data_IF_139111182222
#
_entry.id   IF_139111182222
#
_cell.length_a   1.000
_cell.length_b   1.000
_cell.length_c   1.000
_cell.angle_alpha   90.00
_cell.angle_beta   90.00
_cell.angle_gamma   90.00
#
_symmetry.space_group_name_H-M   'P 1'
#
loop_
_entity.id
_entity.type
_entity.pdbx_description
1 polymer ?
#
# COMPACT_ATOMS: atom_id res chain seq x y z
N UNK A 1 -9.37 14.84 -13.93
CA UNK A 1 -8.60 13.05 -14.43
C UNK A 1 -9.02 12.31 -15.01
N UNK A 2 -9.25 11.45 -16.04
CA UNK A 2 -9.26 10.12 -16.40
C UNK A 2 -8.44 8.67 -15.93
N UNK A 3 -9.05 8.20 -15.23
CA UNK A 3 -8.71 6.73 -14.46
C UNK A 3 -8.74 5.73 -15.22
N UNK A 4 -7.63 4.73 -15.38
CA UNK A 4 -8.13 3.32 -15.42
C UNK A 4 -7.44 2.46 -14.66
N UNK A 5 -8.08 1.58 -13.82
CA UNK A 5 -7.77 1.15 -12.77
C UNK A 5 -7.60 -0.71 -13.17
N UNK A 6 -6.34 -0.83 -12.84
CA UNK A 6 -6.30 -2.59 -13.48
C UNK A 6 -6.50 -3.24 -11.90
N UNK A 7 -7.04 -4.24 -11.78
CA UNK A 7 -7.06 -5.40 -10.79
C UNK A 7 -8.65 -5.10 -10.11
N UNK A 8 -9.13 -6.11 -10.06
CA UNK A 8 -10.57 -6.39 -9.49
C UNK A 8 -10.62 -6.92 -8.73
N UNK A 9 -9.60 -6.63 -7.59
CA UNK A 9 -8.84 -7.46 -6.47
C UNK A 9 -9.77 -6.47 -4.99
N UNK A 10 -9.51 -6.72 -3.59
CA UNK A 10 -10.42 -5.64 -2.99
C UNK A 10 -9.76 -4.23 -2.69
N UNK A 11 -8.54 -4.03 -2.82
CA UNK A 11 -7.80 -2.80 -2.89
C UNK A 11 -8.01 -2.22 -4.34
N UNK A 12 -8.38 -2.68 -5.58
CA UNK A 12 -9.04 -1.83 -6.70
C UNK A 12 -10.15 -1.43 -6.57
N UNK A 13 -10.75 -2.34 -6.04
CA UNK A 13 -12.45 -2.09 -6.16
C UNK A 13 -12.60 -0.80 -5.07
N UNK A 14 -11.98 -0.76 -3.95
CA UNK A 14 -11.84 -0.27 -2.93
C UNK A 14 -11.26 1.41 -3.47
N UNK A 15 -10.60 1.75 -4.38
CA UNK A 15 -9.23 3.07 -5.38
C UNK A 15 -11.11 3.28 -5.91
N UNK A 16 -11.27 2.31 -6.89
CA UNK A 16 -12.91 2.25 -7.80
C UNK A 16 -13.67 3.30 -6.92
N UNK A 17 -14.03 3.20 -5.57
CA UNK A 17 -15.13 3.66 -4.61
C UNK A 17 -14.69 4.63 -4.34
N UNK A 18 -13.74 5.32 -3.67
CA UNK A 18 -13.13 6.45 -3.10
C UNK A 18 -12.63 7.40 -4.04
N UNK A 19 -12.50 6.89 -5.32
CA UNK A 19 -12.02 8.00 -6.02
C UNK A 19 -13.30 8.08 -7.06
N UNK A 20 -14.29 7.72 -7.29
CA UNK A 20 -15.76 7.96 -8.31
C UNK A 20 -16.31 9.43 -7.82
N UNK A 21 -15.56 10.03 -6.67
CA UNK A 21 -16.08 11.65 -6.93
C UNK A 21 -15.54 12.20 -7.12
N UNK A 22 -14.52 11.84 -7.44
CA UNK A 22 -13.26 12.95 -8.07
C UNK A 22 -12.86 12.63 -9.45
N UNK A 23 -13.12 11.49 -10.59
CA UNK A 23 -12.58 11.09 -11.73
C UNK A 23 -13.54 10.12 -12.28
N UNK A 24 -13.28 10.00 -13.54
CA UNK A 24 -13.98 9.54 -15.01
C UNK A 24 -13.38 8.60 -14.67
N UNK A 25 -13.84 7.03 -14.67
CA UNK A 25 -13.12 5.68 -15.07
C UNK A 25 -13.38 5.79 -16.67
N UNK A 26 -11.97 5.27 -17.27
CA UNK A 26 -12.38 4.97 -18.71
C UNK A 26 -11.29 3.95 -19.30
N UNK A 27 -11.22 2.95 -19.59
CA UNK A 27 -9.99 1.61 -19.95
C UNK A 27 -9.22 2.37 -21.02
N UNK A 28 -10.04 3.66 -22.18
CA UNK A 28 -9.06 4.12 -22.58
C UNK A 28 -8.14 5.33 -22.19
N UNK A 29 -8.11 5.20 -20.64
CA UNK A 29 -7.64 6.55 -19.98
C UNK A 29 -5.76 6.09 -20.30
N UNK A 30 -5.47 7.39 -20.34
CA UNK A 30 -3.48 7.76 -19.82
C UNK A 30 -3.34 7.55 -18.56
N UNK A 31 -3.92 7.39 -17.74
CA UNK A 31 -3.59 7.21 -16.39
C UNK A 31 -3.40 6.00 -16.05
N UNK A 32 -2.97 5.18 -15.54
CA UNK A 32 -3.36 3.42 -15.34
C UNK A 32 -2.66 2.89 -13.69
N UNK A 33 -3.69 3.20 -13.17
CA UNK A 33 -3.23 2.69 -11.78
C UNK A 33 -3.41 0.95 -11.97
N UNK A 34 -2.06 0.28 -11.49
CA UNK A 34 -1.46 -1.17 -11.63
C UNK A 34 -2.09 -1.52 -9.71
N UNK A 35 -3.52 -2.01 -9.51
CA UNK A 35 -3.65 -2.39 -8.38
C UNK A 35 -4.33 -3.85 -8.40
N UNK A 36 -2.99 -4.56 -9.11
CA UNK A 36 -2.60 -5.91 -8.89
C UNK A 36 -1.26 -6.46 -7.95
N UNK A 37 -1.45 -7.93 -7.97
CA UNK A 37 -0.02 -8.19 -6.87
C UNK A 37 1.54 -8.12 -8.12
N UNK A 38 2.36 -7.96 -7.13
CA UNK A 38 3.38 -7.39 -7.33
C UNK A 38 3.98 -8.88 -8.83
N UNK A 39 3.45 -9.88 -8.68
CA UNK A 39 3.70 -10.89 -9.69
C UNK A 39 3.21 -10.68 -11.58
N UNK A 40 2.19 -9.89 -11.09
CA UNK A 40 1.61 -9.58 -12.52
C UNK A 40 2.24 -7.81 -13.40
N UNK A 41 2.85 -7.16 -12.27
CA UNK A 41 3.45 -6.17 -12.98
C UNK A 41 3.68 -5.79 -14.68
N UNK A 42 4.89 -6.69 -14.32
CA UNK A 42 5.65 -6.97 -15.78
C UNK A 42 4.44 -6.92 -17.02
N UNK A 43 3.66 -8.30 -16.50
CA UNK A 43 3.04 -8.25 -17.73
C UNK A 43 1.75 -6.90 -18.16
N UNK A 44 1.22 -6.49 -16.93
CA UNK A 44 0.26 -5.54 -16.98
C UNK A 44 0.80 -4.43 -16.97
N UNK A 45 2.23 -3.75 -16.83
CA UNK A 45 2.76 -2.54 -17.70
C UNK A 45 2.91 -2.71 -18.92
N UNK A 46 3.33 -3.75 -19.55
CA UNK A 46 3.71 -3.96 -21.42
C UNK A 46 2.81 -3.53 -21.23
N UNK A 47 1.18 -3.86 -21.07
CA UNK A 47 0.23 -3.67 -21.84
C UNK A 47 -0.22 -2.14 -22.30
N UNK A 48 0.50 -1.53 -21.24
CA UNK A 48 0.12 -0.16 -21.26
C UNK A 48 1.22 1.13 -21.69
N UNK A 49 2.12 -0.05 -22.74
CA UNK A 49 3.42 0.72 -23.19
C UNK A 49 3.17 2.72 -23.04
N UNK A 50 4.11 3.30 -22.52
CA UNK A 50 4.68 4.81 -22.59
C UNK A 50 3.05 5.33 -21.36
N UNK A 51 2.00 4.94 -21.46
CA UNK A 51 1.19 5.27 -20.67
C UNK A 51 1.48 6.41 -19.24
N UNK A 52 1.03 6.81 -18.88
CA UNK A 52 1.32 7.45 -17.28
C UNK A 52 0.86 6.04 -16.68
N UNK A 53 2.23 5.22 -16.05
CA UNK A 53 1.89 4.09 -14.74
C UNK A 53 1.74 4.85 -13.40
N UNK A 54 0.84 4.23 -12.53
CA UNK A 54 0.69 4.73 -11.56
C UNK A 54 0.60 3.57 -10.55
N UNK A 55 1.72 3.26 -10.01
CA UNK A 55 2.67 2.39 -9.30
C UNK A 55 2.13 2.39 -7.51
N UNK A 56 1.11 1.66 -7.18
CA UNK A 56 0.26 1.22 -5.88
C UNK A 56 0.76 0.05 -5.43
N UNK A 57 1.64 -0.14 -5.32
CA UNK A 57 2.41 -1.73 -4.94
C UNK A 57 2.58 -1.55 -3.20
N UNK A 58 2.74 -2.64 -2.30
CA UNK A 58 2.99 -2.07 -1.12
C UNK A 58 5.07 -2.23 -1.28
N UNK A 59 5.50 -2.52 -2.23
CA UNK A 59 6.93 -2.63 -2.37
C UNK A 59 7.18 -1.49 -3.29
N UNK A 60 7.76 -0.51 -3.11
CA UNK A 60 7.96 0.27 -4.63
C UNK A 60 9.29 0.07 -4.84
N UNK A 61 10.67 -0.13 -4.59
CA UNK A 61 11.47 -0.04 -5.50
C UNK A 61 11.83 -0.82 -6.49
N UNK A 62 10.80 -2.36 -6.34
CA UNK A 62 11.28 -3.64 -7.44
C UNK A 62 9.81 -2.48 -8.73
N UNK A 63 8.59 -2.66 -7.93
CA UNK A 63 7.46 -2.46 -8.77
C UNK A 63 7.87 -1.07 -9.65
N UNK A 64 8.79 0.14 -9.21
CA UNK A 64 8.83 1.16 -9.74
C UNK A 64 9.67 0.82 -11.06
N UNK A 65 10.81 -0.04 -10.62
CA UNK A 65 12.08 -0.45 -11.61
C UNK A 65 11.04 -1.18 -12.89
N UNK A 66 10.14 -1.86 -12.45
CA UNK A 66 9.33 -2.85 -13.63
C UNK A 66 8.45 -1.76 -14.35
N UNK A 67 7.60 -0.66 -13.86
CA UNK A 67 7.21 0.32 -14.61
C UNK A 67 7.68 1.30 -15.61
N UNK A 68 8.97 1.49 -14.83
CA UNK A 68 10.11 2.69 -15.46
C UNK A 68 10.58 1.70 -16.99
N UNK A 69 10.09 0.33 -16.73
CA UNK A 69 10.87 -0.16 -18.38
C UNK A 69 9.54 -0.08 -19.40
N UNK A 70 8.36 0.17 -19.23
CA UNK A 70 7.71 0.38 -20.20
C UNK A 70 7.14 1.68 -20.10
N UNK A 71 7.39 2.43 -19.65
CA UNK A 71 6.92 4.21 -19.33
C UNK A 71 8.26 5.36 -18.68
N UNK A 72 8.28 5.98 -19.54
CA UNK A 72 9.13 7.26 -18.45
C UNK A 72 8.38 8.28 -17.64
N UNK A 73 6.64 7.44 -17.77
CA UNK A 73 5.97 8.34 -17.03
C UNK A 73 5.46 7.78 -16.03
N UNK A 74 6.03 7.29 -15.16
CA UNK A 74 5.55 6.92 -13.96
C UNK A 74 5.12 7.66 -12.87
N UNK A 75 4.79 7.32 -11.90
CA UNK A 75 4.33 7.55 -10.37
C UNK A 75 4.49 6.01 -9.12
N UNK A 76 5.36 6.57 -8.40
CA UNK A 76 5.20 5.54 -7.59
C UNK A 76 4.35 5.79 -6.29
N UNK A 77 3.20 5.51 -5.71
CA UNK A 77 2.81 5.98 -4.71
C UNK A 77 2.31 4.60 -4.01
N UNK A 78 2.78 4.67 -2.72
CA UNK A 78 1.81 3.77 -1.79
C UNK A 78 1.12 3.94 -0.25
N UNK A 79 -0.11 4.02 -0.86
CA UNK A 79 -1.31 4.16 0.49
C UNK A 79 -1.58 2.81 1.25
N UNK A 80 -0.99 3.79 2.35
CA UNK A 80 -1.00 2.92 3.66
C UNK A 80 -2.21 2.49 4.00
N UNK A 81 -3.06 2.43 3.44
CA UNK A 81 -4.70 2.72 4.46
C UNK A 81 -5.22 1.42 3.18
N UNK A 82 -6.51 0.99 3.45
CA UNK A 82 -7.23 0.16 2.35
C UNK A 82 -8.86 0.06 3.04
N UNK A 83 -9.99 -0.74 2.76
CA UNK A 83 -10.85 -0.71 3.10
C UNK A 83 -11.44 -0.80 4.48
N UNK A 84 -10.98 -1.56 5.33
CA UNK A 84 -10.92 -1.10 6.96
C UNK A 84 -10.43 0.45 7.81
N UNK A 85 -9.39 1.21 6.90
CA UNK A 85 -8.58 1.74 7.07
C UNK A 85 -9.33 3.71 7.88
N UNK A 86 -9.15 3.78 8.55
CA UNK A 86 -10.56 5.04 9.07
C UNK A 86 -10.14 6.18 7.95
N UNK A 87 -10.94 6.30 8.39
CA UNK A 87 -10.99 8.03 7.14
C UNK A 87 -9.98 9.18 7.24
N UNK A 88 -9.59 9.22 8.72
CA UNK A 88 -9.07 10.11 9.37
C UNK A 88 -7.63 9.82 9.49
N UNK A 89 -6.43 10.62 9.23
CA UNK A 89 -4.76 10.47 9.43
C UNK A 89 -4.37 9.05 8.41
N UNK A 90 -5.60 9.32 6.71
CA UNK A 90 -4.98 8.43 5.90
C UNK A 90 -3.17 8.69 5.56
N UNK A 91 -2.60 8.07 5.27
CA UNK A 91 -1.08 8.57 4.90
C UNK A 91 -0.71 7.68 3.17
N UNK A 92 0.03 8.40 2.40
CA UNK A 92 0.06 7.76 1.16
C UNK A 92 1.82 8.36 1.05
N UNK A 93 2.40 7.07 0.54
CA UNK A 93 3.83 7.61 0.47
C UNK A 93 4.24 7.40 -0.85
N UNK A 94 4.95 8.46 -1.40
CA UNK A 94 5.36 8.92 -2.75
C UNK A 94 6.50 8.60 -2.68
N UNK A 95 7.11 7.92 -3.75
CA UNK A 95 8.34 7.55 -4.15
C UNK A 95 9.25 7.44 -5.54
N UNK A 96 8.50 7.76 -6.49
CA UNK A 96 8.94 8.35 -7.76
C UNK A 96 7.86 9.45 -8.26
N UNK A 97 8.49 10.09 -9.14
CA UNK A 97 8.02 11.67 -9.55
C UNK A 97 7.72 11.47 -11.45
N UNK A 98 6.82 12.02 -11.95
CA UNK A 98 6.79 12.53 -13.48
C UNK A 98 5.92 13.53 -13.28
N UNK A 99 5.61 13.80 -14.44
CA UNK A 99 5.04 15.46 -14.55
C UNK A 99 3.75 15.52 -14.13
N UNK A 100 2.98 14.08 -14.01
CA UNK A 100 1.53 14.10 -13.81
C UNK A 100 1.17 13.94 -12.54
N UNK A 101 2.25 13.47 -11.94
CA UNK A 101 2.24 13.29 -9.88
C UNK A 101 1.54 14.21 -9.75
N UNK A 102 1.75 15.59 -9.64
CA UNK A 102 1.24 16.82 -9.11
C UNK A 102 -0.61 16.83 -9.27
N UNK A 103 -0.80 16.22 -10.46
CA UNK A 103 -2.68 15.74 -10.22
C UNK A 103 -2.96 14.96 -9.70
N UNK A 104 -1.90 13.66 -9.53
CA UNK A 104 -2.69 12.75 -8.88
C UNK A 104 -2.24 12.86 -7.18
N UNK A 105 -1.42 13.71 -6.69
CA UNK A 105 -1.01 13.78 -5.59
C UNK A 105 -2.48 15.21 -4.81
N UNK A 106 -2.92 15.77 -5.53
CA UNK A 106 -4.02 16.66 -5.57
C UNK A 106 -5.51 15.62 -5.34
N UNK A 107 -5.18 14.35 -6.20
CA UNK A 107 -6.28 13.43 -5.95
C UNK A 107 -6.20 12.60 -4.90
N UNK A 108 -4.91 12.26 -3.86
CA UNK A 108 -5.20 11.79 -2.70
C UNK A 108 -4.86 12.72 -1.34
N UNK A 109 -4.98 13.60 -1.52
CA UNK A 109 -5.25 15.14 -1.04
C UNK A 109 -6.94 15.50 -0.65
N UNK A 110 -7.63 15.35 -1.55
CA UNK A 110 -9.14 15.42 -2.03
C UNK A 110 -9.82 13.88 -0.89
N UNK A 111 -8.93 12.88 -1.01
CA UNK A 111 -9.63 11.63 -0.10
C UNK A 111 -9.58 12.20 1.73
N UNK A 112 -8.41 13.25 1.96
CA UNK A 112 -8.11 13.55 3.32
C UNK A 112 -6.63 12.53 3.45
N UNK A 113 -6.07 11.93 2.52
CA UNK A 113 -4.45 11.80 3.01
C UNK A 113 -3.40 12.35 3.05
N UNK A 114 -3.03 12.84 3.69
CA UNK A 114 -1.77 12.78 3.68
C UNK A 114 -0.92 12.11 2.99
N UNK A 115 -0.12 13.29 1.83
CA UNK A 115 0.60 12.61 0.77
C UNK A 115 2.39 13.30 1.44
N UNK A 116 3.39 12.16 1.52
CA UNK A 116 4.49 11.86 2.28
C UNK A 116 5.46 11.46 1.14
N UNK A 117 6.57 12.52 1.02
CA UNK A 117 7.93 12.22 0.39
C UNK A 117 8.99 12.15 1.04
N UNK A 118 9.41 12.94 2.00
CA UNK A 118 10.28 12.95 2.77
C UNK A 118 10.12 12.94 4.11
N UNK A 119 11.48 12.21 4.73
CA UNK A 119 11.16 12.03 6.31
C UNK A 119 11.42 13.27 7.23
N UNK A 120 11.05 13.28 8.44
CA UNK A 120 11.44 14.80 9.16
C UNK A 120 13.02 15.04 9.60
N UNK A 121 14.09 14.00 8.83
CA UNK A 121 15.28 14.55 8.86
C UNK A 121 15.63 15.46 7.51
N UNK A 122 14.75 15.53 6.50
CA UNK A 122 14.68 16.24 5.51
C UNK A 122 15.05 15.07 4.34
N UNK A 123 15.30 13.61 4.20
CA UNK A 123 15.92 12.26 3.17
C UNK A 123 14.64 12.21 2.73
N UNK A 124 14.48 12.70 1.45
CA UNK A 124 13.46 11.80 0.48
C UNK A 124 13.55 10.67 0.18
N UNK A 125 11.54 10.50 0.59
CA UNK A 125 11.55 8.87 0.65
C UNK A 125 11.78 8.46 -1.14
N UNK A 126 12.73 7.61 -1.16
CA UNK A 126 12.81 7.05 -3.02
C UNK A 126 11.85 5.70 -2.48
N UNK A 127 12.38 4.58 -3.42
CA UNK A 127 11.87 3.47 -3.48
C UNK A 127 12.35 2.63 -2.47
N UNK A 128 13.82 2.71 -2.74
CA UNK A 128 14.58 1.82 -1.39
C UNK A 128 14.18 1.75 0.14
N UNK A 129 14.44 3.44 0.30
CA UNK A 129 14.03 4.16 1.46
C UNK A 129 12.79 3.27 1.92
N UNK A 130 11.49 4.05 0.94
CA UNK A 130 10.11 3.18 1.06
C UNK A 130 10.77 1.58 1.64
N UNK A 131 11.35 0.78 1.41
CA UNK A 131 11.13 -0.17 1.27
C UNK A 131 11.73 -1.13 2.44
N UNK A 132 12.90 -0.50 2.90
CA UNK A 132 13.09 -0.68 4.81
C UNK A 132 12.51 -0.32 5.25
N UNK A 133 11.85 1.24 5.39
CA UNK A 133 10.72 1.42 6.39
C UNK A 133 9.45 0.33 6.42
N UNK A 134 8.83 -0.35 5.55
CA UNK A 134 7.79 -1.32 5.38
C UNK A 134 8.55 -2.22 5.83
N UNK A 135 10.02 -2.46 5.68
CA UNK A 135 10.47 -3.99 5.68
C UNK A 135 10.21 -3.64 7.97
N UNK A 136 10.69 -2.30 8.49
CA UNK A 136 10.66 -2.20 10.02
C UNK A 136 9.58 -2.39 10.30
N UNK A 137 8.15 -2.46 9.71
CA UNK A 137 6.80 -1.90 9.88
C UNK A 137 5.53 -3.06 9.55
N UNK A 138 5.52 -2.91 8.28
CA UNK A 138 4.05 -3.41 7.45
C UNK A 138 4.77 -5.36 7.80
N UNK A 139 6.20 -5.49 7.29
CA UNK A 139 6.83 -7.21 7.06
C UNK A 139 6.92 -7.53 8.66
N UNK A 140 7.24 -6.93 9.54
CA UNK A 140 7.40 -7.06 11.08
C UNK A 140 6.52 -7.59 11.41
N UNK A 141 5.51 -6.28 11.05
CA UNK A 141 3.95 -7.11 12.01
C UNK A 141 3.01 -8.20 11.30
N UNK A 142 3.59 -8.43 10.24
CA UNK A 142 3.05 -9.83 9.84
C UNK A 142 3.69 -10.74 9.67
N UNK A 143 4.57 -11.15 10.07
CA UNK A 143 5.52 -12.06 10.55
C UNK A 143 4.93 -12.22 11.84
N UNK A 144 4.85 -11.37 12.93
CA UNK A 144 3.85 -11.69 13.89
C UNK A 144 2.61 -11.98 14.02
N UNK A 145 1.49 -11.71 13.18
CA UNK A 145 0.42 -11.81 12.66
C UNK A 145 -0.04 -13.03 13.60
N UNK A 146 0.52 -14.03 12.47
CA UNK A 146 -0.26 -15.64 13.05
C UNK A 146 -0.09 -15.79 14.47
N UNK A 147 0.74 -15.69 15.69
CA UNK A 147 1.40 -15.45 17.07
C UNK A 147 0.03 -14.37 17.86
N UNK A 148 -0.42 -13.57 16.98
CA UNK A 148 -1.34 -12.04 17.67
C UNK A 148 -2.57 -12.49 17.42
N UNK A 149 -2.84 -13.52 15.83
CA UNK A 149 -4.35 -14.30 16.16
C UNK A 149 -4.15 -15.08 16.90
N UNK A 150 -3.55 -16.26 17.40
CA UNK A 150 -4.00 -17.04 17.87
C UNK A 150 -4.35 -16.55 19.59
N UNK A 151 -3.55 -15.60 20.14
CA UNK A 151 -3.85 -14.63 21.00
C UNK A 151 -4.87 -14.15 21.22
N UNK A 152 -5.32 -13.33 20.23
CA UNK A 152 -6.89 -12.70 20.39
C UNK A 152 -7.87 -13.78 20.35
N UNK A 153 -7.53 -14.93 19.83
CA UNK A 153 -8.57 -15.91 19.62
C UNK A 153 -8.98 -16.79 20.61
N UNK A 154 -7.41 -16.95 21.85
CA UNK A 154 -7.44 -17.49 22.97
C UNK A 154 -8.54 -16.97 24.06
N UNK A 155 -8.33 -15.52 24.07
CA UNK A 155 -9.12 -14.59 24.87
C UNK A 155 -10.02 -14.31 24.66
N UNK A 156 -10.88 -14.95 23.30
CA UNK A 156 -12.12 -14.59 22.71
C UNK A 156 -13.13 -14.76 24.10
N UNK A 157 -12.98 -15.71 24.94
CA UNK A 157 -13.55 -15.86 26.08
C UNK A 157 -13.95 -15.18 27.13
N UNK A 158 -13.07 -13.98 26.88
CA UNK A 158 -12.55 -12.71 28.26
C UNK A 158 -13.98 -11.93 27.82
N UNK A 159 -14.95 -11.37 28.84
CA UNK A 159 -15.74 -9.96 28.46
C UNK A 159 -15.14 -8.72 28.51
N UNK A 160 -15.48 -8.36 27.00
CA UNK A 160 -14.86 -7.06 26.81
C UNK A 160 -14.47 -6.06 27.91
N UNK A 161 -15.30 -5.58 28.94
CA UNK A 161 -15.20 -4.89 30.31
C UNK A 161 -14.22 -5.19 30.92
N UNK A 162 -13.34 -6.30 30.66
CA UNK A 162 -12.49 -7.21 31.41
C UNK A 162 -11.13 -7.10 30.55
N UNK A 163 -11.26 -6.48 29.20
CA UNK A 163 -10.43 -6.77 28.35
C UNK A 163 -9.31 -5.26 28.37
N UNK A 164 -7.91 -5.13 28.77
CA UNK A 164 -7.13 -3.79 28.93
C UNK A 164 -7.25 -3.04 27.58
N UNK A 165 -7.47 -1.53 27.19
CA UNK A 165 -7.00 -0.94 26.23
C UNK A 165 -6.09 -1.37 25.67
N UNK A 166 -4.89 -1.52 26.11
CA UNK A 166 -4.02 -2.05 25.29
C UNK A 166 -4.18 -3.54 24.15
N UNK A 167 -4.48 -4.55 24.71
CA UNK A 167 -5.36 -5.25 24.00
C UNK A 167 -6.28 -5.41 23.41
N UNK A 168 -7.37 -4.33 23.67
CA UNK A 168 -7.89 -3.88 22.65
C UNK A 168 -7.48 -3.34 20.96
N UNK A 169 -6.35 -2.34 21.07
CA UNK A 169 -5.49 -2.49 20.05
C UNK A 169 -5.35 -3.20 19.36
N UNK A 170 -4.97 -4.08 20.26
CA UNK A 170 -4.36 -5.85 19.20
C UNK A 170 -5.06 -6.21 18.89
N UNK A 171 -6.62 -6.54 19.41
CA UNK A 171 -7.94 -6.83 18.60
C UNK A 171 -7.91 -6.14 17.46
N UNK A 172 -7.81 -5.26 17.52
CA UNK A 172 -8.35 -4.15 16.48
C UNK A 172 -7.19 -4.09 14.94
N UNK A 173 -5.98 -4.68 15.48
CA UNK A 173 -4.83 -4.93 14.51
C UNK A 173 -5.12 -6.30 13.80
N UNK A 174 -5.82 -7.16 14.59
CA UNK A 174 -5.68 -8.43 13.83
C UNK A 174 -7.10 -8.16 13.36
N UNK A 175 -8.14 -7.51 13.59
CA UNK A 175 -9.35 -7.77 12.99
C UNK A 175 -8.92 -6.75 11.28
N UNK A 176 -8.27 -5.60 11.27
CA UNK A 176 -7.77 -5.34 10.25
C UNK A 176 -7.02 -6.07 9.28
N UNK A 177 -6.37 -6.57 10.03
CA UNK A 177 -5.10 -7.58 9.20
C UNK A 177 -6.17 -8.73 8.33
N UNK A 178 -7.28 -8.78 8.86
CA UNK A 178 -8.32 -10.15 8.03
C UNK A 178 -8.37 -9.44 6.76
N UNK A 179 -8.26 -8.49 6.13
CA UNK A 179 -8.80 -8.20 4.88
C UNK A 179 -7.53 -7.90 4.05
N UNK A 180 -6.02 -8.81 4.50
CA UNK A 180 -4.94 -8.68 3.63
C UNK A 180 -5.31 -9.86 2.55
N UNK A 181 -5.46 -9.62 1.67
CA UNK A 181 -5.97 -10.34 0.34
C UNK A 181 -4.62 -11.06 0.14
N UNK A 182 -4.87 -12.53 -0.42
CA UNK A 182 -3.68 -12.98 -0.75
C UNK A 182 -2.38 -12.14 -1.76
N UNK A 183 -2.86 -11.07 -2.48
CA UNK A 183 -1.67 -10.59 -3.22
C UNK A 183 -1.23 -9.54 -2.69
N UNK A 184 -1.93 -9.25 -1.20
CA UNK A 184 -1.56 -7.98 -0.63
C UNK A 184 -0.05 -8.52 0.27
N UNK A 185 -0.34 -9.91 0.56
CA UNK A 185 0.26 -10.51 1.57
C UNK A 185 1.51 -11.01 0.54
N UNK A 186 1.48 -11.31 -1.04
CA UNK A 186 2.65 -11.48 -1.47
C UNK A 186 3.56 -10.53 -1.86
N UNK A 187 2.56 -9.55 -2.04
CA UNK A 187 3.06 -8.09 -2.24
C UNK A 187 4.09 -7.87 -0.97
N UNK A 188 3.93 -7.42 0.18
CA UNK A 188 4.31 -7.41 1.17
C UNK A 188 5.56 -8.19 1.47
N UNK A 189 5.31 -9.75 1.30
CA UNK A 189 6.67 -11.19 1.80
C UNK A 189 7.75 -10.48 0.70
N UNK A 190 7.29 -9.94 -0.44
CA UNK A 190 8.36 -10.03 -1.96
C UNK A 190 9.29 -8.81 -1.60
N UNK A 191 9.08 -7.73 -0.04
CA UNK A 191 9.98 -7.10 0.04
C UNK A 191 11.41 -7.38 0.34
N UNK A 192 12.23 -6.82 -0.24
CA UNK A 192 13.80 -7.74 -0.25
C UNK A 192 14.64 -7.28 1.25
N UNK A 193 13.74 -6.43 1.66
CA UNK A 193 14.61 -6.51 3.23
C UNK A 193 14.24 -7.89 4.55
N UNK A 194 13.38 -8.53 3.92
CA UNK A 194 12.58 -9.53 4.74
C UNK A 194 13.61 -10.61 5.56
N UNK A 195 14.71 -10.67 5.07
CA UNK A 195 15.67 -11.27 5.99
C UNK A 195 16.26 -10.56 6.90
N UNK A 196 15.85 -9.38 7.54
CA UNK A 196 16.23 -8.82 8.56
C UNK A 196 16.24 -9.57 9.75
N UNK A 197 17.02 -11.16 10.22
CA UNK A 197 16.70 -11.48 11.65
C UNK A 197 16.72 -10.12 12.43
N UNK A 198 15.35 -10.12 13.02
CA UNK A 198 15.90 -9.24 14.21
C UNK A 198 16.86 -10.04 15.36
N UNK A 199 17.81 -9.69 15.13
CA UNK A 199 18.88 -10.20 16.28
C UNK A 199 18.24 -10.44 17.36
N UNK A 200 17.91 -10.53 18.16
CA UNK A 200 16.75 -10.85 19.56
C UNK A 200 18.45 -10.41 20.47
N UNK A 201 19.28 -9.27 20.46
CA UNK A 201 20.47 -8.94 21.33
C UNK A 201 19.48 -9.17 22.99
N UNK A 202 20.10 -10.53 22.99
CA UNK A 202 20.51 -11.25 24.58
C UNK A 202 20.71 -10.29 25.93
#
# INVERSE_FOLDING_TARGET
MKLHIIGDGVFGNFLREIFSPFVEFSPAADNVVLAVPIEAYEEVAAQYLGKHLINVCSVQRDSNNICLQFSDQVTGIHPLFGPRSPIENRVAVLTHRCEQTPELQALFEKLGAEVCDELPDGRSIDGELHDRMMADTHLAGLQQLATLKKIVENSAWVPKKFIPASFQRLQNFVEQSGDFSPGTLSSIQANPYAEKEYATEE
#
